data_IF_647500728499
#
_entry.id   IF_647500728499
#
_cell.length_a   1.000
_cell.length_b   1.000
_cell.length_c   1.000
_cell.angle_alpha   90.00
_cell.angle_beta   90.00
_cell.angle_gamma   90.00
#
_symmetry.space_group_name_H-M   'P 1'
#
loop_
_entity.id
_entity.type
_entity.pdbx_description
1 polymer ?
#
# COMPACT_ATOMS: atom_id res chain seq x y z
N UNK A 1 -7.91 2.58 1.44
CA UNK A 1 -7.32 2.76 2.71
C UNK A 1 -7.59 2.10 3.99
N UNK A 2 -8.43 1.64 4.72
CA UNK A 2 -8.67 0.70 6.00
C UNK A 2 -8.33 -0.84 5.04
N UNK A 3 -9.41 -0.96 4.18
CA UNK A 3 -9.13 -2.54 3.60
C UNK A 3 -7.36 -2.98 3.26
N UNK A 4 -7.06 -1.85 2.28
CA UNK A 4 -5.55 -1.96 1.99
C UNK A 4 -4.98 -2.82 2.97
N UNK A 5 -5.25 -1.78 4.17
CA UNK A 5 -3.86 -2.37 4.76
C UNK A 5 -4.40 -3.55 5.40
N UNK A 6 -5.54 -3.57 5.87
CA UNK A 6 -5.83 -5.18 6.32
C UNK A 6 -4.91 -6.09 5.42
N UNK A 7 -5.20 -6.18 3.93
CA UNK A 7 -4.51 -6.73 2.93
C UNK A 7 -3.23 -7.01 3.42
N UNK A 8 -2.69 -5.61 3.51
CA UNK A 8 -1.15 -5.51 3.90
C UNK A 8 -0.71 -6.13 5.07
N UNK A 9 -1.54 -5.99 6.20
CA UNK A 9 -1.27 -6.30 7.60
C UNK A 9 -1.24 -8.22 7.31
N UNK A 10 -2.31 -8.80 6.57
CA UNK A 10 -2.61 -9.96 5.89
C UNK A 10 -0.96 -10.69 5.47
N UNK A 11 -0.50 -9.89 4.33
CA UNK A 11 0.84 -10.66 3.64
C UNK A 11 2.05 -10.48 4.84
N UNK A 12 2.08 -9.19 5.00
CA UNK A 12 3.51 -9.21 6.31
C UNK A 12 3.67 -10.00 7.43
N UNK A 13 2.22 -10.58 7.99
CA UNK A 13 2.32 -11.14 9.62
C UNK A 13 1.35 -12.39 9.31
N UNK A 14 1.14 -12.74 8.16
CA UNK A 14 0.77 -13.97 7.72
C UNK A 14 1.35 -15.43 8.38
N UNK A 15 3.00 -15.18 7.94
CA UNK A 15 3.69 -16.31 8.10
C UNK A 15 3.90 -16.44 9.76
N UNK A 16 3.74 -15.82 10.27
CA UNK A 16 4.22 -15.95 11.66
C UNK A 16 2.30 -15.65 12.77
N UNK A 17 1.14 -16.12 11.78
CA UNK A 17 0.23 -16.10 12.70
C UNK A 17 0.03 -17.67 13.35
N UNK A 18 -0.41 -17.80 14.61
CA UNK A 18 -0.79 -18.72 14.91
C UNK A 18 -1.81 -19.42 14.24
N UNK A 19 -3.03 -18.79 14.21
CA UNK A 19 -3.92 -19.05 13.49
C UNK A 19 -4.43 -18.91 12.00
N UNK A 20 -3.17 -19.43 11.01
CA UNK A 20 -3.51 -18.85 9.48
C UNK A 20 -4.25 -19.08 9.29
N UNK A 21 -5.33 -19.56 9.06
CA UNK A 21 -7.01 -19.92 8.49
C UNK A 21 -7.66 -19.29 8.71
N UNK A 22 -7.90 -19.06 10.21
CA UNK A 22 -9.10 -18.08 10.74
C UNK A 22 -8.63 -16.52 10.45
N UNK A 23 -7.66 -16.06 10.56
CA UNK A 23 -6.99 -14.95 10.52
C UNK A 23 -7.80 -14.15 9.35
N UNK A 24 -7.42 -14.48 8.76
CA UNK A 24 -8.42 -13.60 6.89
C UNK A 24 -9.77 -13.58 6.84
N UNK A 25 -10.52 -14.71 7.92
CA UNK A 25 -12.00 -14.59 8.12
C UNK A 25 -12.33 -13.14 8.96
N UNK A 26 -11.50 -13.39 10.09
CA UNK A 26 -11.15 -11.90 11.31
C UNK A 26 -11.22 -10.42 10.64
N UNK A 27 -10.06 -10.58 9.73
CA UNK A 27 -9.45 -9.06 9.29
C UNK A 27 -11.03 -8.59 8.59
N UNK A 28 -11.16 -9.83 7.44
CA UNK A 28 -12.59 -9.72 6.61
C UNK A 28 -13.94 -8.87 7.43
N UNK A 29 -14.11 -9.85 8.63
CA UNK A 29 -15.49 -8.79 9.82
C UNK A 29 -14.89 -7.52 10.84
N UNK A 30 -13.29 -7.46 10.99
CA UNK A 30 -13.29 -6.18 11.36
C UNK A 30 -13.00 -5.35 10.78
N UNK A 31 -12.86 -5.30 8.88
CA UNK A 31 -13.15 -3.99 7.97
C UNK A 31 -14.59 -3.99 7.64
N UNK A 32 -15.44 -5.09 7.63
CA UNK A 32 -16.77 -4.91 7.06
C UNK A 32 -17.62 -3.92 8.46
N UNK A 33 -17.02 -4.62 9.78
CA UNK A 33 -17.30 -3.87 10.95
C UNK A 33 -17.10 -2.38 11.05
N UNK A 34 -15.61 -2.00 10.42
CA UNK A 34 -15.49 -0.66 10.49
C UNK A 34 -15.74 0.10 9.55
N UNK A 35 -15.81 -0.69 8.55
CA UNK A 35 -17.02 0.31 7.66
C UNK A 35 -18.51 0.82 7.44
N UNK A 36 -19.13 -0.49 8.08
CA UNK A 36 -20.56 0.04 8.86
C UNK A 36 -20.49 1.17 9.35
N UNK A 37 -19.89 0.81 10.90
CA UNK A 37 -19.80 1.71 11.87
C UNK A 37 -19.24 3.13 11.55
N UNK A 38 -18.09 3.31 10.67
CA UNK A 38 -17.76 4.66 10.36
C UNK A 38 -18.72 5.42 9.45
N UNK A 39 -19.68 4.46 8.38
CA UNK A 39 -20.34 5.00 7.57
C UNK A 39 -21.92 5.38 8.50
N UNK A 40 -21.98 4.85 9.49
CA UNK A 40 -23.18 5.21 10.32
C UNK A 40 -22.75 6.78 11.14
N UNK A 41 -21.88 6.55 11.93
CA UNK A 41 -20.98 7.62 13.12
C UNK A 41 -20.20 8.39 12.29
N UNK A 42 -20.21 8.77 11.34
CA UNK A 42 -18.97 9.44 10.48
C UNK A 42 -17.86 10.32 11.32
N UNK A 43 -16.81 9.11 11.87
CA UNK A 43 -15.81 9.53 12.70
C UNK A 43 -14.59 10.05 12.02
N UNK A 44 -14.29 11.46 11.41
CA UNK A 44 -13.78 12.18 11.29
C UNK A 44 -12.24 12.02 11.07
N UNK A 45 -11.97 12.18 12.39
CA UNK A 45 -10.74 11.91 13.45
C UNK A 45 -10.41 10.83 13.47
N UNK A 46 -10.78 10.13 14.35
CA UNK A 46 -10.56 8.89 14.92
C UNK A 46 -10.18 7.83 13.60
N UNK A 47 -10.91 8.07 12.27
CA UNK A 47 -10.50 7.43 10.95
C UNK A 47 -9.61 7.95 10.44
N UNK A 48 -8.78 9.21 10.70
CA UNK A 48 -7.51 9.46 10.23
C UNK A 48 -6.30 8.75 11.37
N UNK A 49 -6.55 9.04 12.47
CA UNK A 49 -5.46 8.37 13.87
C UNK A 49 -5.61 6.65 13.39
N UNK A 50 -6.95 5.99 13.43
CA UNK A 50 -6.51 4.79 13.03
C UNK A 50 -5.99 3.92 11.49
N UNK A 51 -6.16 5.01 10.99
CA UNK A 51 -5.51 4.41 9.12
C UNK A 51 -4.13 5.12 9.63
N UNK A 52 -3.93 5.97 10.12
CA UNK A 52 -2.16 6.15 10.75
C UNK A 52 -1.57 5.12 11.22
N UNK A 53 -2.13 4.64 12.37
CA UNK A 53 -1.66 3.56 13.00
C UNK A 53 -1.93 2.32 12.13
N UNK A 54 -2.54 1.84 11.46
CA UNK A 54 -2.59 0.87 10.59
C UNK A 54 -1.38 0.96 9.77
N UNK A 55 -0.78 1.88 9.28
CA UNK A 55 0.10 2.55 8.20
C UNK A 55 1.31 1.83 8.99
N UNK A 56 1.73 2.41 10.34
CA UNK A 56 2.70 2.69 10.81
C UNK A 56 3.28 0.74 11.47
N UNK A 57 2.19 0.39 11.47
CA UNK A 57 2.46 -1.04 12.25
C UNK A 57 2.35 -2.03 10.66
N UNK A 58 2.30 -1.73 9.51
CA UNK A 58 3.04 -2.20 8.64
C UNK A 58 4.48 -2.02 8.44
N UNK A 59 4.57 -0.81 8.39
CA UNK A 59 6.35 -0.20 8.32
C UNK A 59 7.75 -1.23 8.69
N UNK A 60 7.62 -1.68 9.93
CA UNK A 60 8.58 -2.73 10.40
C UNK A 60 8.65 -3.76 9.56
N UNK A 61 7.26 -4.27 9.65
CA UNK A 61 7.38 -5.52 8.60
C UNK A 61 7.80 -5.50 6.77
N UNK A 62 7.62 -4.53 6.31
CA UNK A 62 7.75 -4.24 4.96
C UNK A 62 8.98 -3.64 5.28
N UNK A 63 9.87 -3.22 5.98
CA UNK A 63 10.90 -2.97 5.92
C UNK A 63 12.09 -4.01 5.76
N UNK A 64 12.10 -5.21 6.97
CA UNK A 64 12.34 -6.39 6.74
C UNK A 64 12.09 -6.98 5.63
N UNK A 65 11.25 -7.37 4.96
CA UNK A 65 11.26 -7.69 3.60
C UNK A 65 11.51 -7.03 2.43
N UNK A 66 11.81 -5.92 2.69
CA UNK A 66 12.67 -4.80 1.44
C UNK A 66 14.19 -5.23 1.77
N UNK A 67 14.63 -5.46 2.70
CA UNK A 67 16.01 -5.65 2.93
C UNK A 67 16.50 -7.31 2.67
N UNK A 68 15.94 -8.13 3.29
CA UNK A 68 16.22 -9.46 3.06
C UNK A 68 15.44 -9.78 1.53
N UNK A 69 15.12 -9.01 0.51
CA UNK A 69 14.50 -9.20 -1.13
C UNK A 69 16.03 -8.93 -1.58
N UNK A 70 16.61 -10.10 -2.60
CA UNK A 70 17.81 -9.49 -3.41
C UNK A 70 17.51 -9.31 -4.58
N UNK A 71 15.79 -9.46 -5.34
CA UNK A 71 15.56 -9.20 -6.34
C UNK A 71 15.95 -7.43 -6.62
N UNK A 72 16.78 -7.15 -7.55
CA UNK A 72 16.56 -5.83 -7.99
C UNK A 72 15.79 -4.88 -8.24
N UNK A 73 14.44 -5.36 -9.16
CA UNK A 73 13.33 -4.65 -9.53
C UNK A 73 12.28 -4.67 -8.89
N UNK A 74 12.26 -5.91 -7.78
CA UNK A 74 11.91 -5.67 -6.61
C UNK A 74 11.64 -4.99 -5.37
N UNK A 75 12.90 -4.69 -5.24
CA UNK A 75 13.28 -3.25 -4.14
C UNK A 75 13.30 -1.92 -4.78
N UNK A 76 13.13 -2.26 -6.45
CA UNK A 76 12.88 -0.79 -7.31
C UNK A 76 11.59 -0.38 -7.00
N UNK A 77 10.66 -1.40 -6.94
CA UNK A 77 9.08 -0.85 -6.45
C UNK A 77 8.83 -0.70 -5.28
N UNK A 78 9.39 -0.90 -4.04
CA UNK A 78 9.43 -0.52 -2.76
C UNK A 78 9.92 1.18 -2.58
N UNK A 79 11.21 1.33 -3.74
CA UNK A 79 11.45 2.40 -3.62
C UNK A 79 10.79 3.59 -4.38
N UNK A 80 10.04 3.46 -5.50
CA UNK A 80 8.95 3.75 -6.09
C UNK A 80 7.39 4.18 -5.33
N UNK A 81 7.37 2.81 -4.39
CA UNK A 81 6.57 2.78 -3.33
C UNK A 81 6.44 4.44 -2.36
N UNK A 82 7.78 4.58 -1.77
CA UNK A 82 8.54 5.43 -0.87
C UNK A 82 8.34 7.03 -1.88
N UNK A 83 8.60 6.66 -2.85
CA UNK A 83 8.87 7.97 -3.73
C UNK A 83 7.75 8.83 -4.21
N UNK A 84 6.95 8.22 -4.44
CA UNK A 84 5.38 8.28 -4.85
C UNK A 84 4.24 9.05 -3.62
N UNK A 85 4.60 7.98 -2.60
CA UNK A 85 4.34 9.14 -1.33
C UNK A 85 4.51 10.24 -0.47
N UNK A 86 5.87 10.35 -0.76
CA UNK A 86 6.62 11.76 -0.36
C UNK A 86 6.25 12.53 -1.22
N UNK A 87 6.41 12.74 -2.78
CA UNK A 87 5.55 13.67 -3.60
C UNK A 87 3.95 13.51 -3.10
N UNK A 88 3.34 12.59 -2.94
CA UNK A 88 2.43 12.72 -2.75
C UNK A 88 1.51 13.67 -1.66
N UNK A 89 2.40 13.58 -0.86
CA UNK A 89 2.00 14.24 0.22
C UNK A 89 2.76 16.02 0.35
N UNK A 90 3.66 15.99 -0.13
CA UNK A 90 4.54 17.41 -1.12
C UNK A 90 3.23 17.91 -1.36
N UNK A 91 2.61 17.26 -2.59
CA UNK A 91 1.30 17.74 -3.74
C UNK A 91 0.47 18.55 -2.65
N UNK A 92 0.20 17.47 -1.89
CA UNK A 92 -1.65 17.58 -0.69
C UNK A 92 -1.00 18.42 0.24
N UNK A 93 0.27 18.83 0.74
CA UNK A 93 0.01 19.84 1.75
C UNK A 93 0.68 21.09 1.42
N UNK A 94 1.00 20.99 -0.22
CA UNK A 94 1.26 22.71 -0.76
C UNK A 94 -0.30 23.19 -1.01
N UNK A 95 -1.34 22.11 -1.68
CA UNK A 95 -2.18 22.88 -2.02
C UNK A 95 -2.95 22.58 -0.74
N UNK A 96 -2.90 22.48 0.19
CA UNK A 96 -3.16 22.50 1.45
C UNK A 96 -2.79 24.19 2.32
N UNK A 97 -1.98 24.84 2.00
CA UNK A 97 -0.96 25.52 2.80
C UNK A 97 -0.96 26.85 2.10
N UNK A 98 -0.63 27.01 0.63
CA UNK A 98 -0.91 27.91 -0.28
C UNK A 98 -2.03 27.80 -1.37
N UNK A 99 -3.06 27.75 -0.48
CA UNK A 99 -4.55 27.42 -1.42
C UNK A 99 -5.14 28.56 -1.52
N UNK A 100 -4.58 29.72 -0.93
CA UNK A 100 -5.36 31.28 -1.30
C UNK A 100 -4.23 31.64 -2.49
N UNK A 101 -3.33 31.45 -2.65
CA UNK A 101 -2.57 31.93 -3.57
C UNK A 101 -2.06 31.18 -4.82
N UNK A 102 -2.27 30.36 -5.14
CA UNK A 102 -2.89 29.09 -5.92
C UNK A 102 -3.37 29.24 -6.96
N UNK A 103 -4.95 29.46 -5.95
CA UNK A 103 -6.30 30.21 -6.44
C UNK A 103 -6.15 30.74 -7.22
N UNK A 104 -5.08 31.91 -7.03
CA UNK A 104 -5.00 33.32 -7.93
C UNK A 104 -4.17 33.18 -9.27
N UNK A 105 -4.31 31.89 -9.47
CA UNK A 105 -2.87 31.99 -10.56
C UNK A 105 -3.32 31.98 -11.97
N UNK A 106 -3.02 31.63 -12.83
CA UNK A 106 -3.62 32.01 -13.96
C UNK A 106 -3.83 30.20 -14.27
N UNK A 107 -3.07 29.66 -13.30
CA UNK A 107 -2.76 27.86 -13.82
C UNK A 107 -2.74 27.51 -12.64
N UNK A 108 -3.87 26.54 -12.15
CA UNK A 108 -4.00 25.82 -10.82
C UNK A 108 -3.43 24.65 -11.31
N UNK A 109 -2.22 24.23 -10.43
CA UNK A 109 -1.74 22.27 -10.45
C UNK A 109 -2.23 21.25 -9.98
N UNK A 110 -4.03 21.81 -9.19
CA UNK A 110 -4.68 21.21 -8.50
C UNK A 110 -3.69 19.85 -7.47
N UNK A 111 -3.11 20.80 -6.68
CA UNK A 111 -2.44 20.02 -5.95
C UNK A 111 -3.00 18.75 -5.26
N UNK A 112 -4.35 18.41 -5.13
CA UNK A 112 -4.82 17.08 -3.95
C UNK A 112 -5.73 16.51 -5.02
N UNK A 113 -5.68 17.09 -6.76
CA UNK A 113 -6.13 15.69 -7.41
C UNK A 113 -5.08 15.25 -8.03
N UNK A 114 -3.32 15.89 -8.18
CA UNK A 114 -1.96 15.48 -8.25
C UNK A 114 -1.87 14.07 -6.71
N UNK A 115 -2.09 14.69 -6.03
CA UNK A 115 -2.03 13.77 -4.71
C UNK A 115 -2.84 12.41 -5.22
N UNK A 116 -4.22 12.44 -5.77
CA UNK A 116 -4.88 11.06 -6.12
C UNK A 116 -4.22 10.40 -6.93
N UNK A 117 -3.55 10.39 -8.34
CA UNK A 117 -3.17 10.27 -8.85
C UNK A 117 -1.15 9.68 -9.01
N UNK A 118 -1.09 10.02 -7.76
CA UNK A 118 0.30 9.92 -7.04
C UNK A 118 -0.16 8.80 -6.12
N UNK A 119 -0.92 8.41 -5.21
CA UNK A 119 -1.48 7.44 -4.58
C UNK A 119 -1.79 6.33 -5.09
N UNK A 120 -2.48 6.46 -6.09
CA UNK A 120 -2.59 5.59 -7.10
C UNK A 120 -1.74 4.70 -7.35
N UNK A 121 -0.74 5.48 -7.99
CA UNK A 121 0.59 4.94 -8.41
C UNK A 121 1.43 3.98 -7.19
N UNK A 122 0.91 4.62 -6.12
CA UNK A 122 1.49 4.22 -4.39
C UNK A 122 1.06 2.73 -4.59
N UNK A 123 -0.12 3.11 -4.14
CA UNK A 123 -1.11 1.76 -3.89
C UNK A 123 -0.14 0.46 -4.89
N UNK A 124 0.02 0.68 -6.12
CA UNK A 124 0.25 -0.08 -6.77
C UNK A 124 1.07 -0.94 -7.09
N UNK A 125 2.62 0.18 -6.34
CA UNK A 125 3.65 -0.38 -6.39
C UNK A 125 3.89 -0.93 -5.40
N UNK A 126 3.25 -0.28 -4.18
CA UNK A 126 3.05 -1.34 -2.86
C UNK A 126 2.35 -3.09 -2.80
N UNK A 127 1.11 -2.89 -3.68
CA UNK A 127 0.81 -3.88 -3.59
C UNK A 127 1.32 -5.15 -4.43
N UNK A 128 1.86 -4.75 -5.48
CA UNK A 128 2.93 -5.46 -6.42
C UNK A 128 4.39 -5.38 -5.81
N UNK A 129 4.69 -4.92 -4.77
CA UNK A 129 5.75 -5.03 -4.17
C UNK A 129 5.65 -6.36 -2.95
N UNK A 130 4.34 -6.69 -2.61
CA UNK A 130 3.88 -6.99 -1.06
C UNK A 130 3.66 -8.69 -1.86
N UNK A 131 2.74 -8.61 -3.49
CA UNK A 131 2.91 -10.09 -4.17
C UNK A 131 4.33 -10.98 -4.11
N UNK A 132 5.01 -10.09 -4.63
CA UNK A 132 6.44 -10.31 -4.63
C UNK A 132 6.64 -10.78 -3.20
N UNK A 133 7.11 -10.43 -2.15
CA UNK A 133 6.81 -11.04 -1.25
C UNK A 133 6.29 -12.13 -0.72
N UNK A 134 4.95 -12.35 -0.54
CA UNK A 134 4.10 -12.90 -0.61
C UNK A 134 4.51 -14.39 -1.24
N UNK A 135 4.59 -14.27 -2.33
CA UNK A 135 5.07 -15.22 -3.23
C UNK A 135 6.54 -16.04 -2.90
N UNK A 136 7.03 -15.35 -2.33
CA UNK A 136 8.83 -15.87 -1.71
C UNK A 136 8.55 -16.33 -0.38
N UNK A 137 7.85 -15.80 0.30
CA UNK A 137 6.46 -16.41 1.56
C UNK A 137 6.65 -17.91 1.35
N UNK A 138 6.11 -18.06 -0.23
CA UNK A 138 5.13 -19.24 -0.12
C UNK A 138 5.95 -20.41 -1.10
N UNK A 139 7.24 -19.89 -0.73
CA UNK A 139 8.42 -20.20 -1.68
C UNK A 139 8.45 -20.80 -3.02
N UNK A 140 7.81 -19.70 -3.84
CA UNK A 140 7.45 -19.46 -5.11
C UNK A 140 8.29 -18.80 -5.83
N UNK A 141 8.73 -19.15 -7.02
CA UNK A 141 9.60 -18.24 -7.54
C UNK A 141 9.16 -16.81 -8.24
N UNK A 142 9.08 -15.99 -7.77
CA UNK A 142 8.36 -14.73 -8.24
C UNK A 142 9.67 -13.99 -8.91
N UNK A 143 9.03 -13.55 -10.40
CA UNK A 143 9.94 -12.69 -11.00
C UNK A 143 9.13 -11.25 -10.88
N UNK A 144 9.71 -10.11 -11.20
CA UNK A 144 8.77 -8.41 -11.75
C UNK A 144 9.30 -8.78 -13.40
N UNK A 145 8.03 -8.35 -13.82
CA UNK A 145 8.39 -8.23 -15.20
C UNK A 145 7.43 -7.51 -15.20
N UNK A 146 7.37 -6.42 -17.02
CA UNK A 146 7.24 -5.52 -17.53
C UNK A 146 6.38 -5.63 -18.14
N UNK A 147 5.15 -5.22 -18.03
CA UNK A 147 3.94 -5.32 -19.02
C UNK A 147 4.33 -3.72 -20.43
N UNK A 148 4.45 -3.95 -21.28
CA UNK A 148 4.66 -3.06 -22.40
C UNK A 148 5.82 -2.52 -22.25
N UNK A 149 6.89 -3.54 -21.62
CA UNK A 149 8.02 -2.46 -21.26
C UNK A 149 8.25 -1.36 -19.87
N UNK A 150 7.30 -1.38 -19.48
CA UNK A 150 6.69 0.02 -18.22
C UNK A 150 6.11 -0.64 -17.02
N UNK A 151 4.94 -1.03 -16.89
CA UNK A 151 4.05 -1.50 -16.07
C UNK A 151 4.62 -2.73 -15.42
N UNK A 152 5.42 -2.53 -14.18
CA UNK A 152 5.65 -3.22 -13.45
C UNK A 152 4.73 -4.58 -12.63
N UNK A 153 5.08 -5.74 -12.70
CA UNK A 153 3.60 -6.81 -12.72
C UNK A 153 4.52 -8.12 -11.59
N UNK A 154 3.93 -9.25 -10.93
CA UNK A 154 4.70 -10.18 -10.32
C UNK A 154 4.32 -11.39 -11.40
N UNK A 155 5.52 -11.59 -11.96
CA UNK A 155 5.16 -13.25 -12.70
C UNK A 155 5.56 -13.98 -11.47
N UNK A 156 5.02 -15.73 -11.22
CA UNK A 156 5.06 -16.07 -10.63
C UNK A 156 4.89 -18.04 -10.90
N UNK A 157 6.34 -18.47 -10.78
CA UNK A 157 6.45 -19.96 -11.19
C UNK A 157 6.35 -20.65 -9.85
N UNK A 158 4.90 -21.52 -10.08
CA UNK A 158 4.96 -22.46 -8.68
C UNK A 158 5.28 -23.95 -8.83
N UNK A 159 5.78 -23.80 -8.03
CA UNK A 159 6.58 -25.63 -8.15
C UNK A 159 5.40 -26.61 -8.58
N UNK A 160 5.32 -27.53 -9.44
CA UNK A 160 4.18 -28.52 -9.48
C UNK A 160 4.57 -29.57 -8.69
N UNK A 161 3.11 -28.94 -7.99
CA UNK A 161 2.57 -29.95 -6.50
C UNK A 161 4.25 -30.17 -5.73
N UNK A 162 2.80 -29.49 -4.36
CA UNK A 162 3.27 -30.71 -3.46
C UNK A 162 2.39 -31.06 -3.00
#
# INVERSE_FOLDING_TARGET
MVWEMLLYFYILYSPDWHYRSTMPTFLFFYGAGFAVIHALMRFGIAFKVHYAVLCLLCIPRMYKYYIYTKDVDAKRLAKWYVATIFLATLCWLSDRVFCAEVSQWRFNPQGHAVWHALMGFNSYFANTFLMFCRAEQLGWNPKVVYALGCLPYVKVQKPKAQ
#
